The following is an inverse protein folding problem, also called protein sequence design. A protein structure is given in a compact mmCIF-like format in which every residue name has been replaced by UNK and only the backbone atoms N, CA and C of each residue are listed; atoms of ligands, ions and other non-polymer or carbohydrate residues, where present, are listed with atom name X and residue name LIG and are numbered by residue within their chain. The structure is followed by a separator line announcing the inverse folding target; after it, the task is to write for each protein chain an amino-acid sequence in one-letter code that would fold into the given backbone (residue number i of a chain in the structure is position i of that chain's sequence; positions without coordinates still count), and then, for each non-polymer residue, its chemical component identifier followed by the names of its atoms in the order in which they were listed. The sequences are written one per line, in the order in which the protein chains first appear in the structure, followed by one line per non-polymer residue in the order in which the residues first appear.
data_IF_696067331145
#
_entry.id   IF_696067331145
#
_cell.length_a   1.000
_cell.length_b   1.000
_cell.length_c   1.000
_cell.angle_alpha   90.00
_cell.angle_beta   90.00
_cell.angle_gamma   90.00
#
_symmetry.space_group_name_H-M   'P 1'
#
loop_
_entity.id
_entity.type
_entity.pdbx_description
1 polymer ?
#
# COMPACT_ATOMS: atom_id res chain seq x y z
N UNK A 1 23.23 19.69 13.92
CA UNK A 1 22.47 20.39 13.27
C UNK A 1 20.26 19.80 12.84
N UNK A 2 19.69 20.37 13.27
CA UNK A 2 18.10 19.46 12.66
C UNK A 2 18.07 18.86 11.61
N UNK A 3 18.01 17.91 11.08
CA UNK A 3 18.08 17.31 9.82
C UNK A 3 16.85 16.97 9.35
N UNK A 4 16.46 17.52 8.19
CA UNK A 4 15.03 17.63 7.45
C UNK A 4 14.68 16.09 7.24
N UNK A 5 13.50 15.22 7.47
CA UNK A 5 12.89 14.03 6.73
C UNK A 5 13.18 14.21 5.91
N UNK A 6 13.55 12.92 5.01
CA UNK A 6 13.38 12.76 3.04
C UNK A 6 12.00 12.86 2.72
N UNK A 7 10.90 12.47 3.39
CA UNK A 7 9.47 12.67 3.17
C UNK A 7 8.60 13.25 4.35
N UNK A 8 8.00 13.98 3.77
CA UNK A 8 6.87 14.55 4.43
C UNK A 8 5.30 14.22 3.86
N UNK A 9 5.33 12.96 3.19
CA UNK A 9 4.36 12.65 2.60
C UNK A 9 4.24 11.01 2.93
N UNK A 10 3.39 10.63 3.57
CA UNK A 10 2.86 9.24 4.01
C UNK A 10 3.18 8.25 3.08
N UNK A 11 2.71 8.77 2.31
CA UNK A 11 2.05 7.83 0.60
C UNK A 11 3.33 7.63 -0.04
N UNK A 12 3.86 8.65 -0.43
CA UNK A 12 5.29 8.69 -0.94
C UNK A 12 6.32 7.81 -0.07
N UNK A 13 6.51 8.21 1.51
CA UNK A 13 7.23 7.16 2.00
C UNK A 13 6.96 5.67 1.91
N UNK A 14 5.79 5.12 1.99
CA UNK A 14 5.55 4.06 1.90
C UNK A 14 5.66 3.39 0.52
N UNK A 15 5.28 4.38 -0.38
CA UNK A 15 5.64 3.63 -1.86
C UNK A 15 7.01 3.82 -2.08
N UNK A 16 8.05 4.29 -1.65
CA UNK A 16 9.75 4.64 -1.48
C UNK A 16 10.08 2.73 -0.61
N UNK A 17 9.67 2.76 0.50
CA UNK A 17 9.82 1.97 1.39
C UNK A 17 9.52 0.69 0.40
N UNK A 18 8.24 -0.16 -0.16
CA UNK A 18 7.71 -1.01 -0.70
C UNK A 18 8.26 -1.35 -1.88
N UNK A 19 8.69 -0.27 -3.03
CA UNK A 19 9.76 -0.25 -4.38
C UNK A 19 11.14 -0.75 -3.81
N UNK A 20 11.41 0.19 -3.25
CA UNK A 20 13.24 0.40 -3.07
C UNK A 20 14.01 -0.01 -2.25
N UNK A 21 12.75 0.08 -0.75
CA UNK A 21 13.23 -0.88 0.45
C UNK A 21 12.51 -2.04 1.40
N UNK A 22 12.30 -2.71 0.26
CA UNK A 22 11.13 -3.79 0.95
C UNK A 22 11.93 -5.01 2.15
N UNK A 23 13.36 -4.79 1.70
CA UNK A 23 14.27 -5.51 3.17
C UNK A 23 13.98 -4.91 4.30
N UNK A 24 13.90 -3.66 4.32
CA UNK A 24 13.97 -2.65 5.59
C UNK A 24 12.25 -2.47 5.93
N UNK A 25 11.40 -2.95 5.63
CA UNK A 25 10.17 -2.85 5.88
C UNK A 25 9.50 -3.59 7.50
N UNK A 26 9.94 -4.75 7.37
CA UNK A 26 9.89 -5.49 8.42
C UNK A 26 8.65 -6.53 7.56
N UNK A 27 8.75 -6.55 6.49
CA UNK A 27 7.88 -7.81 5.53
C UNK A 27 8.23 -8.96 5.86
N UNK A 28 7.68 -10.26 6.03
CA UNK A 28 8.25 -11.48 6.07
C UNK A 28 8.69 -11.91 4.91
N UNK A 29 9.85 -12.37 4.47
CA UNK A 29 10.49 -13.23 3.13
C UNK A 29 9.05 -13.71 2.58
N UNK A 30 7.90 -14.72 2.99
CA UNK A 30 6.92 -15.29 2.46
C UNK A 30 6.01 -14.92 1.61
N UNK A 31 6.02 -13.49 2.10
CA UNK A 31 5.52 -12.41 1.47
C UNK A 31 5.81 -11.24 0.15
N UNK A 32 7.27 -10.98 0.34
CA UNK A 32 7.63 -9.85 -0.52
C UNK A 32 7.50 -9.88 -1.52
N UNK A 33 6.92 -11.01 -2.80
CA UNK A 33 6.79 -11.39 -4.01
C UNK A 33 5.23 -10.67 -3.92
N UNK A 34 4.16 -11.07 -3.18
CA UNK A 34 3.06 -9.98 -2.97
C UNK A 34 3.77 -8.56 -3.08
N UNK A 35 4.31 -8.34 -2.40
CA UNK A 35 4.53 -6.67 -2.28
C UNK A 35 5.27 -5.94 -3.83
N UNK A 36 5.99 -7.13 -4.08
CA UNK A 36 7.10 -6.90 -5.21
C UNK A 36 5.52 -6.43 -6.60
N UNK A 37 5.01 -7.61 -6.93
CA UNK A 37 3.85 -7.95 -7.72
C UNK A 37 3.04 -6.65 -7.85
N UNK A 38 2.60 -6.19 -6.49
CA UNK A 38 1.89 -5.17 -6.36
C UNK A 38 1.14 -4.74 -5.08
N UNK A 39 0.85 -3.46 -4.46
CA UNK A 39 -0.01 -3.26 -3.94
C UNK A 39 -1.09 -1.97 -3.54
N UNK A 40 -1.91 -1.28 -3.36
CA UNK A 40 -2.86 -0.24 -3.26
C UNK A 40 -2.98 0.07 -2.38
N UNK A 41 -1.75 1.23 -2.23
CA UNK A 41 -2.16 1.87 -1.10
C UNK A 41 -3.18 3.27 -1.43
N UNK A 42 -3.74 3.61 -0.69
CA UNK A 42 -5.30 4.29 -0.50
C UNK A 42 -5.08 4.90 0.93
N UNK A 43 -5.59 6.20 0.59
CA UNK A 43 -5.69 7.23 1.88
C UNK A 43 -6.81 7.24 2.65
N UNK A 44 -7.66 7.71 3.80
CA UNK A 44 -8.51 7.62 3.95
C UNK A 44 -9.44 8.61 3.46
N UNK A 45 -8.53 9.92 3.43
CA UNK A 45 -9.59 10.79 2.88
C UNK A 45 -10.37 10.85 1.59
N UNK A 46 -10.02 9.74 0.74
CA UNK A 46 -10.26 8.78 -0.62
C UNK A 46 -11.47 8.55 -0.42
N UNK A 47 -11.85 7.81 1.18
CA UNK A 47 -12.97 6.62 1.22
C UNK A 47 -13.82 7.56 2.45
N UNK A 48 -13.72 8.72 2.17
CA UNK A 48 -14.50 10.01 3.23
C UNK A 48 -15.69 9.45 3.98
N UNK A 49 -16.44 8.73 2.88
CA UNK A 49 -18.07 8.05 2.75
C UNK A 49 -18.65 7.05 3.41
N UNK A 50 -17.37 5.90 3.31
CA UNK A 50 -17.99 4.59 2.98
C UNK A 50 -16.55 4.20 4.56
N UNK A 51 -17.25 3.20 5.36
CA UNK A 51 -16.71 2.48 6.62
C UNK A 51 -15.28 1.66 5.86
N UNK A 52 -14.46 1.84 6.60
CA UNK A 52 -13.13 0.70 6.57
C UNK A 52 -13.51 -0.68 5.17
N UNK A 53 -14.72 -1.09 5.84
CA UNK A 53 -15.29 -2.56 5.61
C UNK A 53 -15.61 -2.33 4.36
N UNK A 54 -16.59 -1.49 4.39
CA UNK A 54 -17.12 -0.90 2.88
C UNK A 54 -16.28 -0.70 1.95
N UNK A 55 -14.70 0.01 2.07
CA UNK A 55 -13.76 0.43 1.21
C UNK A 55 -13.12 -0.77 1.10
N UNK A 56 -12.80 -1.83 1.72
CA UNK A 56 -11.94 -3.41 1.63
C UNK A 56 -13.21 -4.05 0.67
N UNK A 57 -14.42 -4.47 0.98
CA UNK A 57 -15.36 -4.85 0.12
C UNK A 57 -15.05 -4.65 -1.56
N UNK A 58 -15.17 -3.48 -1.83
CA UNK A 58 -14.69 -3.05 -3.34
C UNK A 58 -13.57 -3.28 -3.83
N UNK A 59 -12.68 -3.88 -2.70
CA UNK A 59 -11.07 -3.99 -3.44
C UNK A 59 -11.31 -5.53 -3.11
N UNK A 60 -11.95 -6.35 -3.13
CA UNK A 60 -11.83 -7.59 -2.80
C UNK A 60 -12.94 -8.08 -3.56
N UNK A 61 -13.67 -7.35 -3.94
CA UNK A 61 -14.21 -7.43 -5.89
C UNK A 61 -13.56 -7.87 -6.39
N UNK A 62 -12.74 -9.01 -6.88
CA UNK A 62 -11.97 -9.14 -7.93
C UNK A 62 -12.57 -8.99 -8.92
N UNK A 63 -12.20 -8.03 -10.04
CA UNK A 63 -12.23 -8.10 -11.34
C UNK A 63 -12.80 -9.55 -11.96
N UNK A 64 -14.17 -9.98 -11.95
CA UNK A 64 -14.33 -11.48 -12.61
C UNK A 64 -14.06 -12.04 -13.88
N UNK A 65 -13.68 -10.60 -15.34
CA UNK A 65 -12.77 -10.85 -16.03
C UNK A 65 -11.56 -11.49 -16.13
N UNK A 66 -11.00 -11.91 -14.66
CA UNK A 66 -9.25 -12.14 -14.54
C UNK A 66 -9.41 -14.20 -14.51
N UNK A 67 -10.50 -14.32 -14.60
CA UNK A 67 -10.48 -15.95 -14.80
C UNK A 67 -11.26 -16.41 -15.99
N UNK A 68 -10.56 -16.37 -17.33
CA UNK A 68 -10.94 -17.24 -18.19
C UNK A 68 -10.01 -18.53 -18.29
#
# INVERSE_FOLDING_TARGET
SLQKRKYDDAILFLKNLLKNNLKNSGIPKGLEKDFITGVKIISANKVSNKSIKEAVANIAVTDETIFH
#
